data_IF_600014954529
#
_entry.id   IF_600014954529
#
_cell.length_a   1.000
_cell.length_b   1.000
_cell.length_c   1.000
_cell.angle_alpha   90.00
_cell.angle_beta   90.00
_cell.angle_gamma   90.00
#
_symmetry.space_group_name_H-M   'P 1'
#
loop_
_entity.id
_entity.type
_entity.pdbx_description
1 polymer ?
#
# COMPACT_ATOMS: atom_id res chain seq x y z
N UNK A 1 19.87 22.18 16.31
CA UNK A 1 19.03 22.96 17.02
C UNK A 1 18.37 21.92 18.34
N UNK A 2 18.33 22.75 19.56
CA UNK A 2 17.84 21.88 20.67
C UNK A 2 16.33 22.88 20.90
N UNK A 3 15.19 21.87 21.20
CA UNK A 3 13.66 22.87 21.64
C UNK A 3 13.83 21.51 22.89
N UNK A 4 13.38 22.39 23.75
CA UNK A 4 12.72 21.75 24.86
C UNK A 4 11.22 22.07 25.01
N UNK A 5 10.53 21.04 25.70
CA UNK A 5 8.84 21.38 26.11
C UNK A 5 8.73 21.34 27.59
N UNK A 6 8.26 22.00 28.27
CA UNK A 6 7.81 21.97 29.60
C UNK A 6 5.78 21.22 29.45
N UNK A 7 5.82 20.37 30.32
CA UNK A 7 4.68 19.95 30.42
C UNK A 7 4.12 19.37 31.50
N UNK A 8 2.86 19.69 31.55
CA UNK A 8 1.95 19.55 33.01
C UNK A 8 1.49 18.45 33.60
N UNK A 9 1.07 17.59 32.14
CA UNK A 9 1.18 15.89 32.03
C UNK A 9 1.61 14.97 30.29
N UNK A 10 1.34 13.98 30.89
CA UNK A 10 1.74 13.41 29.48
C UNK A 10 1.23 13.30 28.27
N UNK A 11 -0.07 14.41 28.10
CA UNK A 11 -1.11 14.57 26.98
C UNK A 11 -0.44 14.51 25.64
N UNK A 12 0.42 15.35 25.74
CA UNK A 12 1.21 16.06 24.72
C UNK A 12 2.21 15.36 23.82
N UNK A 13 2.82 14.07 24.85
CA UNK A 13 4.05 13.15 24.34
C UNK A 13 3.32 12.63 23.21
N UNK A 14 2.30 12.25 22.94
CA UNK A 14 2.28 11.13 21.66
C UNK A 14 2.24 12.32 20.44
N UNK A 15 1.47 13.21 20.55
CA UNK A 15 1.96 14.30 19.62
C UNK A 15 3.59 15.23 19.07
N UNK A 16 4.34 15.18 20.53
CA UNK A 16 5.44 15.31 19.68
C UNK A 16 6.78 14.13 19.51
N UNK A 17 6.14 12.64 19.72
CA UNK A 17 7.06 11.71 19.16
C UNK A 17 6.18 11.73 18.05
N UNK A 18 4.97 11.97 17.32
CA UNK A 18 4.17 11.62 15.82
C UNK A 18 5.72 12.92 15.35
N UNK A 19 5.10 13.69 15.19
CA UNK A 19 6.27 15.19 14.87
C UNK A 19 7.51 14.87 14.88
N UNK A 20 8.55 14.05 16.07
CA UNK A 20 9.69 13.43 15.88
C UNK A 20 9.73 12.47 14.80
N UNK A 21 8.86 11.53 15.23
CA UNK A 21 8.58 10.63 13.49
C UNK A 21 8.31 11.51 12.38
N UNK A 22 7.62 12.05 11.83
CA UNK A 22 7.50 12.66 10.81
C UNK A 22 8.82 13.82 10.36
N UNK A 23 9.61 14.08 11.06
CA UNK A 23 11.03 14.78 11.19
C UNK A 23 11.62 13.91 10.69
N UNK A 24 11.88 12.24 11.22
CA UNK A 24 12.83 11.53 11.23
C UNK A 24 12.73 11.15 9.75
N UNK A 25 11.27 10.92 9.10
CA UNK A 25 11.24 10.13 8.16
C UNK A 25 10.82 11.04 6.56
N UNK A 26 12.12 13.00 7.09
CA UNK A 26 11.85 13.50 6.02
C UNK A 26 10.54 14.13 5.51
N UNK A 27 9.78 14.04 6.42
CA UNK A 27 8.54 14.44 6.17
C UNK A 27 8.02 16.02 6.19
N UNK A 28 9.03 16.75 6.57
CA UNK A 28 9.14 17.90 7.42
C UNK A 28 8.22 18.88 5.91
N UNK A 29 8.47 18.77 4.79
CA UNK A 29 7.81 19.56 3.67
C UNK A 29 6.03 19.18 4.03
N UNK A 30 5.68 18.90 4.06
CA UNK A 30 4.64 17.96 4.55
C UNK A 30 3.60 18.73 5.87
N UNK A 31 4.29 18.96 6.62
CA UNK A 31 4.08 19.83 7.84
C UNK A 31 4.49 21.26 7.27
N UNK A 32 5.58 21.77 6.90
CA UNK A 32 5.23 23.24 5.91
C UNK A 32 3.91 23.55 5.18
N UNK A 33 3.73 23.03 4.41
CA UNK A 33 3.01 23.00 3.70
C UNK A 33 1.32 22.83 4.41
N UNK A 34 1.24 22.31 4.90
CA UNK A 34 -0.58 22.02 5.59
C UNK A 34 -1.23 22.65 6.19
N UNK A 35 -2.12 23.08 6.17
CA UNK A 35 -2.98 24.09 6.66
C UNK A 35 -3.20 23.68 7.97
N UNK A 36 -4.02 24.37 9.26
CA UNK A 36 -4.17 23.63 10.60
C UNK A 36 -5.28 22.55 10.85
N UNK A 37 -5.89 22.27 9.83
CA UNK A 37 -7.02 21.24 9.75
C UNK A 37 -5.69 20.13 9.89
N UNK A 38 -5.40 19.70 8.29
CA UNK A 38 -4.35 18.88 8.12
C UNK A 38 -3.28 18.58 8.73
N UNK A 39 -2.83 19.57 9.53
CA UNK A 39 -1.47 19.74 10.79
C UNK A 39 -2.37 18.93 12.08
N UNK A 40 -3.34 19.15 12.44
CA UNK A 40 -3.97 18.66 13.26
C UNK A 40 -4.12 16.98 13.24
N UNK A 41 -4.88 16.72 12.29
CA UNK A 41 -5.20 15.76 11.98
C UNK A 41 -3.58 14.78 12.10
N UNK A 42 -2.53 15.42 11.04
CA UNK A 42 -1.36 14.67 10.78
C UNK A 42 -0.38 14.33 12.49
N UNK A 43 -1.09 15.13 13.65
CA UNK A 43 -0.01 15.52 14.74
C UNK A 43 -1.15 15.03 15.52
N UNK A 44 -2.42 14.64 15.61
CA UNK A 44 -3.10 13.89 16.60
C UNK A 44 -3.84 12.42 16.33
N UNK A 45 -4.36 12.09 14.97
CA UNK A 45 -4.77 11.11 14.59
C UNK A 45 -4.29 10.09 15.53
N UNK A 46 -5.16 9.10 15.80
CA UNK A 46 -4.43 7.53 16.38
C UNK A 46 -3.69 6.42 15.07
N UNK A 47 -4.15 6.62 13.89
CA UNK A 47 -3.66 5.93 12.87
C UNK A 47 -2.14 6.95 13.01
N UNK A 48 -1.05 6.01 13.13
CA UNK A 48 0.06 6.67 12.53
C UNK A 48 0.28 6.59 11.46
N UNK A 49 0.97 7.62 11.00
CA UNK A 49 1.31 8.18 9.71
C UNK A 49 1.37 6.98 9.04
N UNK A 50 0.92 6.42 8.69
CA UNK A 50 1.28 4.97 7.56
C UNK A 50 2.00 5.27 6.58
N UNK A 51 2.78 6.15 6.12
CA UNK A 51 3.30 6.20 5.05
C UNK A 51 4.19 5.37 4.31
N UNK A 52 4.29 3.94 4.92
CA UNK A 52 4.13 2.92 4.12
C UNK A 52 3.61 2.14 3.11
N UNK A 53 2.13 3.02 3.17
CA UNK A 53 0.85 2.80 3.23
C UNK A 53 0.99 3.10 1.07
N UNK A 54 1.27 2.51 0.30
CA UNK A 54 1.02 2.80 -1.25
C UNK A 54 0.07 2.28 -2.32
N UNK A 55 -0.60 2.29 -3.01
CA UNK A 55 -1.50 1.63 -3.90
C UNK A 55 -1.49 2.07 -5.30
N UNK A 56 -1.79 0.90 -6.21
CA UNK A 56 -1.83 1.26 -7.59
C UNK A 56 -3.13 0.29 -8.12
N UNK A 57 -3.40 0.86 -8.95
CA UNK A 57 -4.15 -0.05 -9.98
C UNK A 57 -4.15 -0.55 -11.50
N UNK A 58 -4.57 -1.91 -11.58
CA UNK A 58 -3.79 -1.97 -13.34
C UNK A 58 -4.99 -2.98 -13.62
N UNK A 59 -5.19 -2.79 -15.06
CA UNK A 59 -6.47 -3.85 -15.88
C UNK A 59 -5.87 -5.35 -16.29
N UNK A 60 -6.10 -6.53 -15.97
CA UNK A 60 -5.91 -7.48 -16.42
C UNK A 60 -6.49 -7.58 -17.87
N UNK A 61 -5.03 -8.06 -18.47
CA UNK A 61 -5.41 -8.30 -20.19
C UNK A 61 -5.72 -9.49 -20.50
N UNK A 62 -5.32 -10.84 -19.73
CA UNK A 62 -5.23 -12.18 -19.74
C UNK A 62 -6.30 -13.03 -20.03
N UNK A 63 -5.96 -13.36 -21.27
CA UNK A 63 -8.25 -14.36 -21.95
C UNK A 63 -8.71 -14.92 -20.92
N UNK A 64 -8.41 -15.12 -20.34
CA UNK A 64 -9.17 -16.45 -18.88
C UNK A 64 -9.00 -15.86 -17.25
N UNK A 65 -8.49 -14.45 -17.67
CA UNK A 65 -8.46 -13.53 -16.30
C UNK A 65 -7.39 -14.27 -15.18
N UNK A 66 -7.60 -14.07 -13.98
CA UNK A 66 -6.70 -14.40 -12.97
C UNK A 66 -6.82 -15.60 -12.49
N UNK A 67 -6.36 -17.25 -13.26
CA UNK A 67 -6.69 -18.39 -13.02
C UNK A 67 -5.38 -18.98 -12.53
N UNK A 68 -5.27 -20.43 -11.95
CA UNK A 68 -4.02 -21.04 -11.92
C UNK A 68 -2.88 -20.32 -11.80
N UNK A 69 -2.69 -20.54 -13.31
CA UNK A 69 -1.59 -20.05 -14.22
C UNK A 69 -0.44 -18.10 -13.84
N UNK A 70 -1.18 -17.52 -14.31
CA UNK A 70 -1.20 -16.26 -14.13
C UNK A 70 -1.06 -15.87 -12.78
N UNK A 71 -1.76 -16.36 -11.87
CA UNK A 71 -2.37 -16.06 -10.08
C UNK A 71 -0.79 -16.70 -9.47
N UNK A 72 -0.28 -18.03 -10.09
CA UNK A 72 1.10 -18.41 -9.64
C UNK A 72 1.98 -17.24 -9.60
N UNK A 73 2.42 -16.86 -11.27
CA UNK A 73 3.06 -15.59 -11.37
C UNK A 73 3.01 -14.34 -10.84
N UNK A 74 1.98 -14.22 -10.53
CA UNK A 74 1.28 -13.30 -9.81
C UNK A 74 2.24 -13.13 -8.46
N UNK A 75 1.93 -14.38 -7.91
CA UNK A 75 1.92 -14.20 -6.45
C UNK A 75 3.79 -14.47 -5.95
N UNK A 76 4.08 -14.83 -6.82
CA UNK A 76 5.67 -15.39 -7.07
C UNK A 76 6.27 -14.23 -7.10
N UNK A 77 5.54 -13.09 -7.81
CA UNK A 77 6.46 -11.63 -8.14
C UNK A 77 6.15 -10.64 -6.70
N UNK A 78 5.05 -11.40 -6.35
CA UNK A 78 4.59 -10.63 -4.52
C UNK A 78 5.32 -11.45 -3.40
N UNK A 79 5.82 -12.41 -3.45
CA UNK A 79 6.97 -13.14 -2.58
C UNK A 79 7.99 -12.73 -2.46
N UNK A 80 8.45 -11.75 -3.46
CA UNK A 80 9.91 -11.42 -3.01
C UNK A 80 10.04 -10.14 -2.33
N UNK A 81 9.37 -9.45 -2.23
CA UNK A 81 8.86 -8.83 -1.40
C UNK A 81 8.78 -8.76 0.65
N UNK A 82 8.91 -7.94 1.20
CA UNK A 82 8.46 -7.77 2.52
C UNK A 82 7.52 -7.62 2.73
N UNK A 83 7.15 -5.74 1.98
CA UNK A 83 5.78 -5.54 2.10
C UNK A 83 4.40 -6.22 2.33
N UNK A 84 3.26 -6.19 3.22
CA UNK A 84 2.12 -6.66 3.44
C UNK A 84 1.33 -6.25 1.86
N UNK A 85 1.04 -7.02 1.18
CA UNK A 85 0.55 -6.72 -0.14
C UNK A 85 -0.58 -7.45 -0.20
N UNK A 86 -1.95 -6.65 -0.04
CA UNK A 86 -3.24 -7.25 -0.46
C UNK A 86 -3.77 -6.26 -1.90
N UNK A 87 -4.78 -7.34 -2.31
CA UNK A 87 -5.31 -7.08 -3.97
C UNK A 87 -6.94 -7.22 -3.79
N UNK A 88 -7.61 -6.24 -4.60
CA UNK A 88 -8.48 -6.12 -4.74
C UNK A 88 -9.73 -6.29 -5.81
N UNK A 89 -10.33 -6.56 -6.30
CA UNK A 89 -10.91 -6.90 -7.49
C UNK A 89 -12.35 -5.62 -7.38
N UNK A 90 -12.17 -4.70 -8.24
CA UNK A 90 -12.66 -3.07 -8.01
C UNK A 90 -14.34 -3.42 -8.82
N UNK A 91 -13.79 -4.55 -9.73
CA UNK A 91 -15.19 -5.13 -10.86
C UNK A 91 -15.78 -5.94 -10.21
N UNK A 92 -15.43 -6.33 -8.79
CA UNK A 92 -15.90 -8.04 -8.33
C UNK A 92 -16.77 -7.28 -6.61
N UNK A 93 -16.39 -8.55 -6.16
CA UNK A 93 -17.33 -8.33 -4.64
C UNK A 93 -16.38 -6.97 -4.35
N UNK A 94 -15.42 -6.37 -4.78
CA UNK A 94 -14.92 -5.26 -3.45
C UNK A 94 -14.08 -5.92 -2.51
N UNK A 95 -14.23 -7.32 -1.75
CA UNK A 95 -13.49 -8.00 -1.05
C UNK A 95 -11.77 -7.99 -1.22
N UNK A 96 -10.99 -7.00 -0.44
CA UNK A 96 -9.25 -7.29 -0.20
C UNK A 96 -9.26 -8.82 0.12
N UNK A 97 -8.04 -9.75 -0.63
CA UNK A 97 -7.42 -10.48 -0.57
C UNK A 97 -6.23 -10.04 -0.11
N UNK A 98 -5.62 -11.75 0.62
CA UNK A 98 -3.64 -11.70 0.53
C UNK A 98 -3.14 -11.75 -0.47
N UNK A 99 -2.28 -10.90 -1.03
CA UNK A 99 -1.78 -11.24 -2.72
C UNK A 99 -0.83 -12.07 -2.72
N UNK A 100 -0.35 -12.94 -1.20
CA UNK A 100 0.48 -13.64 -1.46
C UNK A 100 -0.47 -14.90 -1.26
N UNK A 101 -1.56 -15.01 -0.92
CA UNK A 101 -2.23 -16.42 -1.16
C UNK A 101 -2.66 -17.12 -2.58
N UNK A 102 -1.96 -17.55 -3.11
CA UNK A 102 -3.12 -18.27 -4.40
C UNK A 102 -4.61 -18.65 -4.73
N UNK A 103 -4.74 -19.41 -3.47
CA UNK A 103 -5.99 -19.73 -3.84
C UNK A 103 -7.13 -18.31 -2.73
N UNK A 104 -7.02 -17.32 -2.25
CA UNK A 104 -7.45 -16.02 -1.87
C UNK A 104 -7.34 -15.48 -2.90
N UNK A 105 -6.24 -15.32 -4.35
CA UNK A 105 -6.06 -14.49 -5.58
C UNK A 105 -7.29 -14.75 -6.19
N UNK A 106 -7.32 -16.41 -6.87
CA UNK A 106 -8.24 -17.06 -7.67
C UNK A 106 -9.37 -17.02 -7.07
N UNK A 107 -9.58 -17.06 -5.61
CA UNK A 107 -11.17 -16.83 -5.49
C UNK A 107 -12.06 -15.36 -5.38
N UNK A 108 -10.58 -14.32 -6.14
CA UNK A 108 -11.29 -13.11 -6.83
C UNK A 108 -12.21 -13.04 -7.96
N UNK A 109 -12.13 -14.29 -8.76
CA UNK A 109 -12.80 -14.55 -9.76
C UNK A 109 -12.53 -13.19 -10.58
N UNK A 110 -11.25 -12.79 -10.82
CA UNK A 110 -10.62 -11.69 -11.47
C UNK A 110 -11.04 -12.23 -13.12
N UNK A 111 -11.47 -11.66 -14.17
CA UNK A 111 -11.60 -11.70 -15.81
C UNK A 111 -11.04 -10.41 -16.24
N UNK A 112 -11.28 -10.71 -17.42
CA UNK A 112 -10.22 -10.17 -18.36
C UNK A 112 -11.20 -8.72 -18.69
N UNK A 113 -10.12 -7.79 -18.24
CA UNK A 113 -10.68 -6.55 -18.36
C UNK A 113 -10.92 -5.71 -17.03
N UNK A 114 -11.14 -6.46 -15.79
CA UNK A 114 -11.18 -6.20 -14.91
C UNK A 114 -9.97 -5.18 -14.48
N UNK A 115 -10.25 -3.86 -13.25
CA UNK A 115 -8.98 -3.54 -12.78
C UNK A 115 -9.07 -3.94 -11.13
N UNK A 116 -7.88 -4.43 -10.79
CA UNK A 116 -7.36 -4.62 -9.58
C UNK A 116 -6.30 -3.47 -8.74
N UNK A 117 -7.18 -3.34 -7.55
CA UNK A 117 -5.88 -2.53 -6.58
C UNK A 117 -5.51 -3.49 -5.99
N UNK A 118 -3.72 -3.11 -6.07
CA UNK A 118 -2.89 -3.75 -5.13
C UNK A 118 -2.42 -2.36 -3.66
N UNK A 119 -2.86 -3.05 -2.78
CA UNK A 119 -2.43 -1.89 -1.28
C UNK A 119 -0.82 -2.44 -0.90
N UNK A 120 0.50 -2.44 -0.66
CA UNK A 120 1.50 -2.47 -0.20
C UNK A 120 1.77 -1.29 0.79
N UNK A 121 1.78 -2.27 2.16
CA UNK A 121 2.54 -1.70 3.08
C UNK A 121 3.71 -2.32 3.75
N UNK A 122 4.43 -1.29 3.66
CA UNK A 122 6.21 -2.04 3.82
C UNK A 122 7.39 -1.03 3.38
N UNK A 123 8.25 -0.97 3.85
CA UNK A 123 9.72 0.05 3.15
C UNK A 123 9.72 -0.61 1.93
N UNK A 124 8.99 -1.88 1.10
CA UNK A 124 9.97 -2.31 -0.46
C UNK A 124 8.59 -1.90 -0.67
N UNK A 125 7.48 -1.15 -0.58
CA UNK A 125 6.08 -1.33 -0.76
C UNK A 125 6.44 -0.80 -2.82
N UNK A 126 6.88 0.19 -3.11
CA UNK A 126 6.93 1.09 -4.21
C UNK A 126 7.75 0.16 -5.12
N UNK A 127 8.66 -0.71 -4.60
CA UNK A 127 9.11 -1.85 -5.80
C UNK A 127 8.39 -2.69 -6.03
N UNK A 128 7.43 -2.69 -4.82
CA UNK A 128 6.66 -3.72 -4.72
C UNK A 128 5.25 -3.64 -6.24
N UNK A 129 4.87 -2.89 -5.77
CA UNK A 129 3.93 -2.25 -7.10
C UNK A 129 4.17 -2.26 -8.23
N UNK A 130 5.66 -1.50 -8.44
CA UNK A 130 6.36 -1.47 -10.02
C UNK A 130 6.56 -2.78 -10.44
N UNK A 131 6.85 -3.40 -9.61
CA UNK A 131 7.12 -5.18 -9.74
C UNK A 131 5.84 -5.70 -10.26
N UNK A 132 4.73 -6.08 -9.44
CA UNK A 132 3.50 -6.11 -9.93
C UNK A 132 2.95 -5.77 -11.31
N UNK A 133 3.05 -4.26 -11.29
CA UNK A 133 3.01 -3.21 -12.65
C UNK A 133 3.09 -4.08 -13.68
N UNK A 134 4.54 -4.53 -13.78
CA UNK A 134 5.45 -4.89 -14.85
C UNK A 134 5.02 -6.39 -15.36
N UNK A 135 4.88 -7.18 -13.93
CA UNK A 135 4.74 -8.35 -14.56
C UNK A 135 2.83 -8.72 -15.28
N UNK A 136 2.10 -7.76 -14.44
CA UNK A 136 1.04 -7.67 -15.21
C UNK A 136 0.67 -7.59 -16.76
N UNK A 137 1.56 -6.20 -17.21
CA UNK A 137 1.97 -5.79 -18.44
C UNK A 137 2.62 -6.91 -19.27
N UNK A 138 3.29 -7.94 -18.80
CA UNK A 138 3.95 -8.93 -19.68
C UNK A 138 3.41 -9.54 -19.51
N UNK A 139 2.20 -9.81 -18.90
CA UNK A 139 0.39 -11.14 -19.22
C UNK A 139 0.68 -12.02 -18.17
N UNK A 140 1.62 -11.87 -17.49
CA UNK A 140 1.98 -12.83 -15.99
C UNK A 140 1.86 -14.34 -16.63
N UNK A 141 3.19 -14.57 -17.59
CA UNK A 141 3.08 -15.84 -18.11
C UNK A 141 2.81 -16.17 -19.17
N UNK A 142 1.54 -15.43 -19.99
CA UNK A 142 0.71 -16.07 -21.02
C UNK A 142 0.99 -15.23 -22.41
N UNK A 143 1.90 -14.34 -22.46
CA UNK A 143 1.51 -13.24 -23.51
C UNK A 143 0.69 -11.93 -22.77
N UNK A 144 1.03 -10.98 -23.41
CA UNK A 144 0.02 -9.79 -23.48
C UNK A 144 -1.16 -9.74 -24.28
#
# INVERSE_FOLDING_TARGET
MLVSVAMNDDQPVAVLKRLADLLLDNKADRLLKADAATLLALLTSDDAPTDDVLSAEFVVRNEHGLHARPGTMLVNTIKQFNSDITVTNLDGTGKPANGRSLMKVVALGVKKGHRLRFTAQGADAEQALKAIGDAIAAGLGEGA
#
